data_IF_145829115322
#
_entry.id   IF_145829115322
#
_cell.length_a   1.000
_cell.length_b   1.000
_cell.length_c   1.000
_cell.angle_alpha   90.00
_cell.angle_beta   90.00
_cell.angle_gamma   90.00
#
_symmetry.space_group_name_H-M   'P 1'
#
loop_
_entity.id
_entity.type
_entity.pdbx_description
1 polymer ?
#
# COMPACT_ATOMS: atom_id res chain seq x y z
N UNK A 1 17.44 -1.04 17.86
CA UNK A 1 16.01 -1.05 18.14
C UNK A 1 16.37 -2.74 17.68
N UNK A 2 15.33 -3.63 18.60
CA UNK A 2 15.65 -4.99 18.42
C UNK A 2 14.83 -5.97 16.90
N UNK A 3 15.09 -6.55 16.62
CA UNK A 3 14.56 -6.91 15.74
C UNK A 3 13.07 -7.20 15.58
N UNK A 4 12.30 -7.61 14.50
CA UNK A 4 10.84 -7.78 14.67
C UNK A 4 10.75 -9.10 15.35
N UNK A 5 9.76 -9.46 15.94
CA UNK A 5 9.53 -10.85 16.45
C UNK A 5 8.41 -11.46 15.76
N UNK A 6 8.83 -12.91 14.80
CA UNK A 6 7.74 -13.19 14.37
C UNK A 6 6.31 -13.48 14.92
N UNK A 7 4.90 -13.42 14.42
CA UNK A 7 3.97 -13.67 14.61
C UNK A 7 3.17 -14.16 13.62
N UNK A 8 2.07 -15.38 14.00
CA UNK A 8 1.49 -16.34 13.04
C UNK A 8 1.63 -16.37 11.86
N UNK A 9 3.26 -16.79 11.47
CA UNK A 9 3.68 -16.87 10.37
C UNK A 9 4.16 -15.37 9.52
N UNK A 10 3.64 -14.40 9.92
CA UNK A 10 4.04 -13.11 9.64
C UNK A 10 5.56 -12.76 10.15
N UNK A 11 6.27 -11.53 9.48
CA UNK A 11 7.54 -11.32 9.72
C UNK A 11 7.90 -10.52 10.97
N UNK A 12 6.29 -9.56 11.64
CA UNK A 12 6.07 -8.94 12.15
C UNK A 12 4.71 -8.78 13.44
N UNK A 13 4.55 -8.86 14.56
CA UNK A 13 3.16 -8.54 15.17
C UNK A 13 2.74 -7.20 14.29
N UNK A 14 3.44 -5.93 13.96
CA UNK A 14 2.58 -5.22 12.81
C UNK A 14 2.30 -5.32 11.50
N UNK A 15 3.03 -6.13 10.84
CA UNK A 15 2.72 -7.49 9.94
C UNK A 15 1.49 -8.29 9.87
N UNK A 16 1.37 -9.12 11.09
CA UNK A 16 0.22 -9.42 11.37
C UNK A 16 -1.10 -8.66 11.90
N UNK A 17 -0.93 -7.45 12.43
CA UNK A 17 -2.03 -6.52 12.21
C UNK A 17 -2.18 -5.70 11.29
N UNK A 18 -1.57 -5.34 10.28
CA UNK A 18 -2.06 -4.58 9.38
C UNK A 18 -2.60 -5.55 8.54
N UNK A 19 -1.79 -7.34 8.04
CA UNK A 19 -2.60 -8.66 7.15
C UNK A 19 -3.98 -8.47 7.83
N UNK A 20 -4.86 -8.80 8.85
CA UNK A 20 -5.56 -8.88 9.40
C UNK A 20 -6.42 -7.96 9.38
N UNK A 21 -6.23 -6.57 9.50
CA UNK A 21 -6.96 -5.12 9.25
C UNK A 21 -7.96 -5.42 7.74
N UNK A 22 -6.45 -5.55 6.83
CA UNK A 22 -7.07 -5.98 5.71
C UNK A 22 -8.04 -6.99 5.17
N UNK A 23 -8.06 -8.29 6.20
CA UNK A 23 -8.75 -8.85 6.01
C UNK A 23 -10.41 -8.62 6.67
N UNK A 24 -10.73 -7.28 7.16
CA UNK A 24 -11.98 -7.20 7.94
C UNK A 24 -12.32 -7.14 9.19
N UNK A 25 -10.71 -7.59 9.64
CA UNK A 25 -10.88 -8.04 11.29
C UNK A 25 -11.09 -6.54 12.40
N UNK A 26 -11.68 -6.84 13.42
CA UNK A 26 -11.60 -5.82 14.47
C UNK A 26 -10.44 -5.90 14.85
N UNK A 27 -10.08 -4.71 15.90
CA UNK A 27 -8.45 -4.93 16.79
C UNK A 27 -8.96 -5.73 17.83
N UNK A 28 -10.32 -6.37 18.64
CA UNK A 28 -10.65 -6.34 19.65
C UNK A 28 -10.47 -8.13 18.90
N UNK A 29 -10.81 -8.68 18.15
CA UNK A 29 -10.48 -9.85 17.31
C UNK A 29 -9.15 -10.23 16.89
N UNK A 30 -8.38 -9.10 16.22
CA UNK A 30 -7.29 -8.93 16.38
C UNK A 30 -6.39 -9.64 17.24
N UNK A 31 -6.40 -8.55 18.75
CA UNK A 31 -5.82 -8.44 19.72
C UNK A 31 -5.86 -10.20 20.07
N UNK A 32 -7.12 -10.77 20.31
CA UNK A 32 -7.36 -12.12 20.57
C UNK A 32 -6.30 -12.66 19.77
N UNK A 33 -6.20 -12.69 18.49
CA UNK A 33 -5.78 -13.66 17.39
C UNK A 33 -4.01 -13.78 17.82
N UNK A 34 -3.42 -12.41 18.10
CA UNK A 34 -2.27 -12.35 18.29
C UNK A 34 -1.68 -12.38 19.77
N UNK A 35 -2.94 -12.11 20.38
CA UNK A 35 -2.04 -12.39 22.05
C UNK A 35 -1.85 -10.86 22.45
N UNK A 36 -2.50 -9.77 21.88
CA UNK A 36 -2.67 -8.65 22.75
C UNK A 36 -3.60 -7.54 22.55
N UNK A 37 -3.49 -6.21 23.26
CA UNK A 37 -4.74 -5.81 23.81
C UNK A 37 -5.29 -5.04 22.49
N UNK A 38 -6.30 -4.52 22.75
CA UNK A 38 -7.02 -4.33 21.15
C UNK A 38 -6.60 -2.30 21.28
N UNK A 39 -6.10 -1.89 22.25
CA UNK A 39 -5.04 -0.91 22.27
C UNK A 39 -3.69 -0.79 21.29
N UNK A 40 -3.31 -2.28 21.85
CA UNK A 40 -1.37 -1.94 21.04
C UNK A 40 -2.25 -2.46 19.85
N UNK A 41 -3.02 -3.36 19.32
CA UNK A 41 -3.08 -3.28 17.70
C UNK A 41 -3.60 -2.07 17.11
N UNK A 42 -4.54 -1.55 17.70
CA UNK A 42 -4.63 -0.45 17.12
C UNK A 42 -3.47 0.91 16.98
N UNK A 43 -2.46 0.86 18.17
CA UNK A 43 -1.35 1.39 18.48
C UNK A 43 -0.30 0.99 16.70
N UNK A 44 -0.40 0.03 16.70
CA UNK A 44 0.46 -1.03 15.63
C UNK A 44 0.33 -0.30 14.60
N UNK A 45 -1.43 -0.72 13.75
CA UNK A 45 -1.81 -0.50 12.80
C UNK A 45 -1.43 1.20 12.44
N UNK A 46 -1.70 2.48 13.41
CA UNK A 46 -1.20 3.41 13.17
C UNK A 46 0.11 4.08 12.85
N UNK A 47 1.15 3.18 13.64
CA UNK A 47 2.85 3.37 14.25
C UNK A 47 3.07 2.60 12.39
N UNK A 48 2.10 1.72 11.91
CA UNK A 48 2.71 0.89 10.48
C UNK A 48 1.97 2.25 9.11
N UNK A 49 0.73 2.36 9.58
CA UNK A 49 0.43 4.16 8.66
C UNK A 49 1.68 5.19 8.74
N UNK A 50 2.06 5.44 10.26
CA UNK A 50 3.09 6.48 9.74
C UNK A 50 4.52 6.44 9.57
N UNK A 51 4.47 5.00 10.10
CA UNK A 51 6.11 4.81 8.85
C UNK A 51 6.05 4.84 7.68
N UNK A 52 4.93 4.00 7.14
CA UNK A 52 4.81 4.03 5.51
C UNK A 52 4.58 5.41 5.37
N UNK A 53 4.10 7.01 5.60
CA UNK A 53 3.95 7.94 5.25
C UNK A 53 5.43 8.54 5.66
N UNK A 54 6.34 7.70 5.91
CA UNK A 54 7.59 9.27 6.78
C UNK A 54 8.41 8.52 5.29
N UNK A 55 8.55 6.74 4.89
CA UNK A 55 8.99 6.30 3.83
C UNK A 55 8.75 6.82 2.71
N UNK A 56 6.91 7.12 2.53
CA UNK A 56 6.43 7.84 1.48
C UNK A 56 7.18 9.69 1.14
N UNK A 57 7.91 9.85 2.36
CA UNK A 57 8.37 11.34 2.27
C UNK A 57 9.76 11.28 2.17
N UNK A 58 10.13 10.02 1.90
CA UNK A 58 11.84 10.04 1.53
C UNK A 58 11.75 10.02 -0.13
N UNK A 59 10.99 9.55 -0.76
CA UNK A 59 10.83 9.73 -2.25
C UNK A 59 9.33 10.21 -2.49
N UNK A 60 9.50 11.64 -2.81
CA UNK A 60 8.82 12.28 -3.61
C UNK A 60 8.86 11.88 -4.89
N UNK A 61 7.98 12.13 -5.42
CA UNK A 61 8.22 11.54 -7.02
C UNK A 61 8.27 13.12 -7.30
N UNK A 62 9.38 13.75 -7.74
CA UNK A 62 10.09 15.35 -8.17
C UNK A 62 8.83 15.49 -9.55
N UNK A 63 8.14 14.74 -9.75
CA UNK A 63 6.62 14.82 -10.63
C UNK A 63 6.11 16.03 -10.44
N UNK A 64 6.64 17.06 -10.92
CA UNK A 64 5.98 18.21 -11.21
C UNK A 64 4.14 18.08 -11.75
N UNK A 65 3.43 17.81 -11.27
CA UNK A 65 1.89 18.17 -12.02
C UNK A 65 1.37 19.15 -12.52
N UNK A 66 0.81 19.41 -13.35
CA UNK A 66 0.24 20.59 -14.08
C UNK A 66 -1.19 20.70 -13.10
N UNK A 67 -1.54 22.46 -12.92
CA UNK A 67 -2.67 22.72 -12.38
C UNK A 67 -3.63 21.72 -12.57
N UNK A 68 -3.94 21.52 -13.94
CA UNK A 68 -5.18 20.93 -14.61
C UNK A 68 -4.88 19.28 -13.20
N UNK A 69 -3.91 18.07 -13.73
CA UNK A 69 -4.10 17.41 -12.89
C UNK A 69 -4.16 17.24 -11.79
N UNK A 70 -3.31 18.56 -10.77
CA UNK A 70 -3.83 18.57 -9.54
C UNK A 70 -5.28 18.94 -9.45
N UNK A 71 -5.92 19.52 -9.92
CA UNK A 71 -8.06 19.64 -9.63
C UNK A 71 -8.28 18.46 -9.85
N UNK A 72 -7.91 17.49 -10.85
CA UNK A 72 -8.72 16.71 -11.41
C UNK A 72 -7.91 15.51 -9.86
N UNK A 73 -7.24 15.86 -9.71
CA UNK A 73 -7.14 14.32 -8.11
C UNK A 73 -7.56 14.53 -7.13
N UNK A 74 -7.69 16.21 -6.96
CA UNK A 74 -7.92 16.74 -5.73
C UNK A 74 -9.03 15.79 -5.06
N UNK A 75 -10.51 15.51 -5.95
CA UNK A 75 -11.67 15.19 -5.06
C UNK A 75 -11.15 13.85 -5.05
N UNK A 76 -10.37 13.05 -5.43
CA UNK A 76 -10.27 11.86 -5.06
C UNK A 76 -9.10 11.61 -3.51
N UNK A 77 -8.47 12.69 -3.54
CA UNK A 77 -7.84 12.93 -2.59
C UNK A 77 -8.58 13.18 -1.24
N UNK A 78 -9.39 14.11 -1.28
CA UNK A 78 -10.11 14.70 -0.45
C UNK A 78 -10.83 14.05 0.22
N UNK A 79 -11.45 12.68 -0.43
CA UNK A 79 -12.23 11.93 0.26
C UNK A 79 -11.29 10.84 0.89
N UNK A 80 -10.54 10.73 0.52
CA UNK A 80 -9.91 10.13 1.33
C UNK A 80 -8.51 10.53 2.35
N UNK A 81 -9.04 11.80 2.80
CA UNK A 81 -7.93 12.06 3.63
C UNK A 81 -6.95 12.50 3.24
N UNK A 82 -6.01 12.36 2.35
CA UNK A 82 -4.98 12.69 1.56
C UNK A 82 -4.15 13.86 1.06
N UNK A 83 -3.39 14.45 0.74
CA UNK A 83 -3.00 14.88 -0.02
C UNK A 83 -2.31 14.79 -1.58
N UNK A 84 -2.80 15.30 -2.69
CA UNK A 84 -2.53 15.02 -4.04
C UNK A 84 -1.23 13.96 -3.88
N UNK A 85 -0.01 14.67 -3.69
CA UNK A 85 1.24 13.96 -3.32
C UNK A 85 1.08 12.85 -2.76
N UNK A 86 0.53 12.34 -1.92
CA UNK A 86 0.36 11.13 -0.97
C UNK A 86 -1.09 9.99 -2.19
N UNK A 87 -1.88 10.63 -2.68
CA UNK A 87 -2.50 9.93 -3.69
C UNK A 87 -1.71 9.52 -4.91
N UNK A 88 -0.67 10.36 -4.89
CA UNK A 88 0.16 10.24 -6.33
C UNK A 88 0.84 8.71 -5.77
N UNK A 89 1.52 8.61 -4.66
CA UNK A 89 2.44 7.88 -4.47
C UNK A 89 1.88 6.67 -4.05
N UNK A 90 0.22 6.62 -3.47
CA UNK A 90 -0.51 5.50 -3.39
C UNK A 90 -0.64 4.53 -4.94
N UNK A 91 -1.22 5.87 -5.64
CA UNK A 91 -1.37 4.92 -7.39
C UNK A 91 -0.34 4.62 -7.77
N UNK A 92 0.89 4.85 -7.57
CA UNK A 92 1.90 4.63 -8.26
C UNK A 92 2.52 3.20 -7.70
N UNK A 93 2.42 3.09 -6.21
CA UNK A 93 2.37 1.97 -5.39
C UNK A 93 1.00 0.54 -5.96
N UNK A 94 0.31 1.08 -5.97
CA UNK A 94 -0.65 -0.15 -6.38
C UNK A 94 -0.62 -0.35 -7.46
N UNK A 95 -0.13 0.59 -8.95
CA UNK A 95 0.18 0.38 -10.67
C UNK A 95 1.14 -0.60 -10.26
N UNK A 96 2.29 -0.58 -9.38
CA UNK A 96 3.28 -1.37 -9.29
C UNK A 96 3.17 -2.57 -8.86
N UNK A 97 1.97 -2.84 -7.57
CA UNK A 97 2.30 -4.00 -6.92
C UNK A 97 1.08 -5.44 -7.61
N UNK A 98 0.26 -4.21 -8.68
CA UNK A 98 -0.58 -5.28 -9.18
C UNK A 98 -0.12 -5.50 -10.98
N UNK A 99 1.23 -4.82 -11.01
CA UNK A 99 1.70 -5.53 -12.21
C UNK A 99 0.81 -4.93 -13.33
N UNK A 100 0.30 -3.83 -12.99
CA UNK A 100 -0.82 -3.31 -14.13
C UNK A 100 0.11 -2.00 -15.64
N UNK A 101 1.52 -1.80 -15.33
CA UNK A 101 2.33 -0.37 -15.39
C UNK A 101 2.03 -0.85 -17.04
N UNK A 102 1.99 -1.41 -17.84
CA UNK A 102 1.95 -1.92 -19.10
C UNK A 102 0.62 -1.65 -19.95
N UNK A 103 -0.13 -1.61 -19.17
CA UNK A 103 -1.77 -1.39 -19.42
C UNK A 103 -2.11 -0.06 -19.31
N UNK A 104 -1.14 0.46 -17.92
CA UNK A 104 -1.63 1.93 -17.98
C UNK A 104 -0.49 2.70 -18.95
N UNK A 105 0.32 2.46 -18.58
CA UNK A 105 1.17 2.91 -19.97
C UNK A 105 0.69 3.00 -21.67
N UNK A 106 -0.14 2.08 -22.22
CA UNK A 106 -0.40 1.38 -22.99
C UNK A 106 0.36 1.20 -23.87
N UNK A 107 1.96 0.69 -23.26
CA UNK A 107 2.30 -0.43 -23.61
C UNK A 107 2.38 -1.83 -24.14
N UNK A 108 1.03 -1.99 -24.18
CA UNK A 108 0.51 -3.27 -24.89
C UNK A 108 0.57 -3.33 -26.15
N UNK A 109 1.84 -3.03 -26.98
CA UNK A 109 2.06 -3.81 -27.84
C UNK A 109 2.35 -5.32 -27.87
N UNK A 110 1.29 -6.07 -27.75
CA UNK A 110 0.46 -7.08 -27.51
C UNK A 110 1.59 -7.97 -27.84
N UNK A 111 2.57 -8.71 -26.96
CA UNK A 111 3.62 -10.04 -27.13
C UNK A 111 2.53 -11.38 -27.91
N UNK A 112 2.01 -10.90 -28.48
CA UNK A 112 2.19 -11.81 -29.61
C UNK A 112 2.60 -13.12 -29.64
N UNK A 113 2.21 -14.74 -28.97
CA UNK A 113 2.04 -15.71 -29.77
C UNK A 113 3.34 -16.10 -30.14
N UNK A 114 4.65 -16.61 -28.75
CA UNK A 114 5.51 -17.13 -29.19
C UNK A 114 5.82 -18.37 -28.44
N UNK A 115 4.77 -18.67 -27.07
CA UNK A 115 4.54 -20.53 -27.04
C UNK A 115 3.95 -21.09 -27.68
N UNK A 116 3.36 -21.24 -28.90
CA UNK A 116 3.25 -22.35 -29.97
C UNK A 116 3.44 -22.43 -31.39
N UNK A 117 4.70 -23.57 -31.21
CA UNK A 117 5.38 -24.15 -31.98
C UNK A 117 6.78 -24.20 -31.76
N UNK A 118 7.45 -25.33 -30.99
CA UNK A 118 8.61 -25.99 -31.39
C UNK A 118 8.60 -27.38 -30.56
N UNK A 119 7.18 -28.45 -30.70
CA UNK A 119 7.41 -29.59 -30.69
C UNK A 119 7.81 -30.48 -31.85
#
# INVERSE_FOLDING_TARGET
MGAPKPALGYPSRTAAVVALRNQGKTFAQIGRMIGITAKTASALAHSAQRSHRHDLNEIRPDAVLDGEAINALQPYATRRGLTVGELVCLLIETVVEDQIIDAVLDDGAFAALASETAA
#
